data_IF_630607382978
#
_entry.id   IF_630607382978
#
_cell.length_a   1.000
_cell.length_b   1.000
_cell.length_c   1.000
_cell.angle_alpha   90.00
_cell.angle_beta   90.00
_cell.angle_gamma   90.00
#
_symmetry.space_group_name_H-M   'P 1'
#
loop_
_entity.id
_entity.type
_entity.pdbx_description
1 polymer ?
#
# COMPACT_ATOMS: atom_id res chain seq x y z
N UNK A 1 -9.19 -22.72 6.93
CA UNK A 1 -7.92 -24.12 6.82
C UNK A 1 -7.34 -24.30 7.89
N UNK A 2 -6.74 -25.18 7.88
CA UNK A 2 -6.08 -25.51 8.77
C UNK A 2 -5.03 -24.54 9.48
N UNK A 3 -4.43 -24.95 10.28
CA UNK A 3 -3.94 -24.37 11.43
C UNK A 3 -2.29 -24.25 10.73
N UNK A 4 -1.92 -25.61 10.21
CA UNK A 4 -0.57 -26.00 9.48
C UNK A 4 -0.47 -25.58 7.80
N UNK A 5 -2.05 -25.11 6.93
CA UNK A 5 -2.10 -24.18 6.04
C UNK A 5 -2.12 -22.94 5.60
N UNK A 6 -2.52 -22.37 7.02
CA UNK A 6 -2.38 -21.07 7.39
C UNK A 6 -0.92 -20.79 7.79
N UNK A 7 -0.29 -21.40 8.67
CA UNK A 7 1.61 -21.01 8.65
C UNK A 7 2.31 -21.05 7.30
N UNK A 8 1.83 -21.85 6.64
CA UNK A 8 2.46 -22.80 4.99
C UNK A 8 2.23 -21.32 4.30
N UNK A 9 1.12 -20.50 4.25
CA UNK A 9 0.95 -19.20 3.67
C UNK A 9 1.16 -18.04 4.36
N UNK A 10 1.58 -17.91 5.63
CA UNK A 10 2.15 -16.78 5.96
C UNK A 10 3.41 -17.09 5.80
N UNK A 11 4.21 -18.53 5.84
CA UNK A 11 5.88 -18.59 5.05
C UNK A 11 6.17 -17.87 3.70
N UNK A 12 5.45 -18.64 3.03
CA UNK A 12 4.98 -18.16 1.52
C UNK A 12 4.99 -16.43 1.38
N UNK A 13 4.21 -15.92 2.12
CA UNK A 13 3.91 -14.62 1.61
C UNK A 13 5.06 -13.68 2.10
N UNK A 14 5.56 -13.88 3.43
CA UNK A 14 6.91 -13.35 4.07
C UNK A 14 8.23 -13.66 3.27
N UNK A 15 8.38 -14.72 2.55
CA UNK A 15 9.44 -15.19 1.72
C UNK A 15 9.34 -14.60 0.06
N UNK A 16 8.10 -13.50 -0.21
CA UNK A 16 7.36 -13.29 -1.80
C UNK A 16 7.99 -11.65 -1.44
N UNK A 17 8.11 -10.92 0.13
CA UNK A 17 8.01 -9.73 -0.06
C UNK A 17 9.97 -9.97 -0.40
N UNK A 18 10.15 -8.65 -1.05
CA UNK A 18 11.16 -8.09 -1.97
C UNK A 18 11.65 -6.35 -1.37
N UNK A 19 13.22 -6.90 -0.20
CA UNK A 19 13.31 -5.38 -0.16
C UNK A 19 14.10 -4.62 -1.19
N UNK A 20 13.57 -3.73 -2.02
CA UNK A 20 13.93 -3.11 -3.13
C UNK A 20 14.93 -1.75 -2.73
N UNK A 21 15.10 -1.47 -1.72
CA UNK A 21 15.57 -0.33 -0.89
C UNK A 21 15.81 -0.10 0.32
N UNK A 22 16.52 0.56 1.08
CA UNK A 22 16.64 0.48 2.62
C UNK A 22 17.71 1.56 2.40
N UNK A 23 18.15 2.82 1.83
CA UNK A 23 19.57 3.65 2.18
C UNK A 23 19.72 4.24 3.72
N UNK A 24 18.18 4.22 4.29
CA UNK A 24 18.49 4.88 5.46
C UNK A 24 18.13 4.06 6.60
N UNK A 25 18.20 2.79 6.17
CA UNK A 25 18.11 1.52 7.66
C UNK A 25 16.49 1.67 8.33
N UNK A 26 15.64 2.44 7.99
CA UNK A 26 14.29 2.49 8.21
C UNK A 26 13.48 1.38 8.57
N UNK A 27 13.82 -0.05 7.63
CA UNK A 27 13.49 -1.18 7.79
C UNK A 27 14.53 -2.20 8.48
N UNK A 28 14.22 -2.70 9.69
CA UNK A 28 12.95 -2.85 9.83
C UNK A 28 12.26 -2.27 11.14
N UNK A 29 11.22 -1.67 11.07
CA UNK A 29 10.69 -1.11 11.54
C UNK A 29 10.79 -1.31 13.55
N UNK A 30 10.95 -0.68 14.33
CA UNK A 30 10.64 -0.95 15.77
C UNK A 30 9.36 -1.50 16.15
N UNK A 31 9.24 -2.74 16.98
CA UNK A 31 7.99 -3.21 17.20
C UNK A 31 7.47 -2.32 18.61
N UNK A 32 8.16 -1.25 19.20
CA UNK A 32 7.44 -0.36 20.04
C UNK A 32 8.04 0.80 19.83
N UNK A 33 6.90 1.39 21.02
CA UNK A 33 7.81 3.20 21.19
C UNK A 33 7.74 4.08 19.92
N UNK A 34 7.62 3.68 18.18
CA UNK A 34 7.41 4.39 17.32
C UNK A 34 5.91 5.19 17.41
N UNK A 35 5.62 6.49 16.99
CA UNK A 35 4.90 7.18 16.20
C UNK A 35 4.58 6.99 14.42
N UNK A 36 3.51 6.22 14.24
CA UNK A 36 3.68 5.27 12.54
C UNK A 36 2.35 6.07 12.00
N UNK A 37 2.69 6.42 10.72
CA UNK A 37 1.77 7.33 9.88
C UNK A 37 1.42 5.97 8.88
N UNK A 38 0.30 5.59 8.53
CA UNK A 38 -0.07 4.64 7.31
C UNK A 38 -0.99 4.89 6.67
N UNK A 39 -0.44 5.13 5.32
CA UNK A 39 -1.50 6.03 4.55
C UNK A 39 -1.42 5.17 3.30
N UNK A 40 -2.44 5.66 2.26
CA UNK A 40 -2.64 4.73 1.41
C UNK A 40 -4.00 4.29 1.23
N UNK A 41 -5.05 4.18 0.23
CA UNK A 41 -6.24 2.85 0.15
C UNK A 41 -5.56 1.91 0.07
N UNK A 42 -4.55 0.84 -0.31
CA UNK A 42 -4.59 -0.18 -0.26
C UNK A 42 -3.60 -0.62 1.13
N UNK A 43 -3.63 0.26 1.91
CA UNK A 43 -3.02 -0.07 2.92
C UNK A 43 -4.28 -1.11 4.40
N UNK A 44 -5.79 -0.36 4.24
CA UNK A 44 -6.61 -1.01 4.44
C UNK A 44 -7.59 -1.82 3.34
N UNK A 45 -7.03 -2.64 2.00
CA UNK A 45 -7.86 -3.36 1.32
C UNK A 45 -7.23 -4.71 1.86
N UNK A 46 -7.83 -5.61 1.49
CA UNK A 46 -8.07 -6.99 1.67
C UNK A 46 -8.95 -8.12 0.79
N UNK A 47 -9.00 -7.08 -0.13
CA UNK A 47 -9.41 -8.06 -1.34
C UNK A 47 -8.41 -8.16 -2.53
N UNK A 48 -7.30 -6.88 -2.91
CA UNK A 48 -6.20 -6.64 -3.89
C UNK A 48 -5.23 -8.11 -3.65
N UNK A 49 -4.92 -8.40 -2.08
CA UNK A 49 -3.95 -9.38 -2.09
C UNK A 49 -4.66 -10.61 -2.38
N UNK A 50 -6.14 -11.12 -2.49
CA UNK A 50 -6.37 -12.43 -2.91
C UNK A 50 -6.29 -12.25 -4.47
N UNK A 51 -6.14 -11.50 -5.57
CA UNK A 51 -5.45 -11.38 -7.13
C UNK A 51 -6.75 -11.22 -7.44
N UNK A 52 -6.47 -11.15 -9.26
CA UNK A 52 -8.16 -10.84 -10.29
C UNK A 52 -8.84 -12.10 -9.97
N UNK A 53 -8.34 -13.26 -9.94
CA UNK A 53 -8.42 -14.76 -10.35
C UNK A 53 -9.61 -14.96 -8.87
N UNK A 54 -9.29 -14.86 -8.20
CA UNK A 54 -10.02 -14.77 -6.76
C UNK A 54 -11.54 -15.32 -6.75
N UNK A 55 -12.62 -15.64 -7.69
CA UNK A 55 -13.81 -15.93 -8.10
C UNK A 55 -14.41 -16.76 -7.11
N UNK A 56 -13.93 -17.06 -6.38
CA UNK A 56 -14.46 -18.54 -5.24
C UNK A 56 -13.88 -18.08 -3.72
N UNK A 57 -13.24 -17.03 -3.66
CA UNK A 57 -12.71 -15.97 -2.34
C UNK A 57 -13.55 -15.39 -1.78
N UNK A 58 -13.81 -15.76 -0.18
CA UNK A 58 -14.84 -14.64 0.07
C UNK A 58 -14.21 -13.29 0.34
N UNK A 59 -15.35 -12.53 -0.11
CA UNK A 59 -14.42 -10.68 0.23
C UNK A 59 -14.32 -10.45 1.43
N UNK A 60 -13.08 -9.51 1.68
CA UNK A 60 -12.31 -9.30 2.63
C UNK A 60 -11.56 -10.67 3.69
N UNK A 61 -11.30 -11.72 3.09
CA UNK A 61 -10.74 -12.87 3.33
C UNK A 61 -9.22 -12.96 4.08
N UNK A 62 -8.34 -11.92 3.26
CA UNK A 62 -6.94 -11.58 3.30
C UNK A 62 -6.73 -10.71 4.97
N UNK A 63 -5.76 -10.57 4.99
CA UNK A 63 -5.54 -9.55 6.60
C UNK A 63 -4.71 -8.38 5.17
N UNK A 64 -5.36 -7.23 5.71
CA UNK A 64 -4.56 -6.02 5.29
C UNK A 64 -3.40 -5.66 5.74
N UNK A 65 -2.52 -4.39 5.51
CA UNK A 65 -1.33 -3.94 6.12
C UNK A 65 -1.47 -3.70 7.30
N UNK A 66 -2.90 -2.16 7.09
CA UNK A 66 -3.21 -2.26 8.46
C UNK A 66 -3.57 -2.83 9.83
N UNK A 67 -4.47 -4.11 9.57
CA UNK A 67 -4.49 -5.35 11.05
C UNK A 67 -3.11 -5.88 10.97
N UNK A 68 -2.46 -6.13 10.20
CA UNK A 68 -1.27 -6.32 10.45
C UNK A 68 -0.25 -5.56 11.57
N UNK A 69 0.00 -4.41 11.20
CA UNK A 69 0.51 -3.19 11.66
C UNK A 69 -0.26 -2.93 13.02
N UNK A 70 -1.63 -3.00 13.61
CA UNK A 70 -2.61 -3.13 14.29
C UNK A 70 -2.04 -4.26 15.81
N UNK A 71 -1.64 -5.53 15.09
CA UNK A 71 -1.05 -6.12 16.08
C UNK A 71 0.27 -5.82 16.97
N UNK A 72 1.15 -4.75 16.74
CA UNK A 72 2.02 -3.96 17.36
C UNK A 72 1.58 -2.56 18.13
N UNK A 73 0.80 -3.49 19.93
CA UNK A 73 0.23 -2.35 20.01
C UNK A 73 0.84 -1.21 21.01
N UNK A 74 2.07 -1.40 21.04
CA UNK A 74 3.05 -0.72 21.85
C UNK A 74 3.40 0.24 20.82
N UNK A 75 3.43 0.29 19.34
CA UNK A 75 3.66 1.61 18.66
C UNK A 75 1.86 2.56 18.65
N UNK A 76 2.30 3.71 18.20
CA UNK A 76 0.76 4.99 17.80
C UNK A 76 0.78 4.71 16.49
N UNK A 77 -0.09 3.37 15.86
CA UNK A 77 -0.06 3.66 14.40
C UNK A 77 -1.43 5.14 14.44
N UNK A 78 -1.62 5.49 13.35
CA UNK A 78 -2.31 6.22 12.70
C UNK A 78 -2.67 5.88 11.22
N UNK A 79 -3.84 5.80 11.19
CA UNK A 79 -4.22 5.66 9.28
C UNK A 79 -4.97 6.83 8.59
N UNK A 80 -4.62 7.13 7.91
CA UNK A 80 -5.49 7.78 6.58
C UNK A 80 -5.17 7.15 5.19
N UNK A 81 -6.75 7.02 4.59
CA UNK A 81 -6.53 6.67 3.33
C UNK A 81 -6.32 7.81 2.17
N UNK A 82 -5.93 9.21 2.42
CA UNK A 82 -5.11 10.30 1.70
C UNK A 82 -5.98 10.64 0.61
N UNK A 83 -6.12 9.38 -0.56
CA UNK A 83 -7.05 9.43 -1.59
C UNK A 83 -8.05 8.17 -1.97
N UNK A 84 -8.87 7.97 -2.16
CA UNK A 84 -9.12 7.00 -3.01
C UNK A 84 -8.62 6.08 -4.59
N UNK A 85 -8.31 5.27 -4.41
CA UNK A 85 -7.72 4.58 -6.00
C UNK A 85 -8.50 4.96 -6.91
N UNK A 86 -9.80 4.29 -7.48
CA UNK A 86 -10.92 4.68 -7.94
C UNK A 86 -11.94 5.28 -7.52
N UNK A 87 -12.83 5.89 -8.88
CA UNK A 87 -14.00 6.78 -8.34
C UNK A 87 -15.60 5.84 -7.77
N UNK A 88 -15.42 4.83 -8.75
CA UNK A 88 -16.07 3.72 -8.91
C UNK A 88 -15.41 2.37 -7.67
N UNK A 89 -16.61 1.53 -6.88
CA UNK A 89 -16.01 0.11 -6.86
C UNK A 89 -15.72 -0.57 -8.45
N UNK A 90 -14.26 -0.43 -7.70
CA UNK A 90 -14.00 -2.11 -8.54
C UNK A 90 -14.06 -3.26 -8.51
N UNK A 91 -14.59 -3.85 -9.91
CA UNK A 91 -15.26 -5.68 -10.16
C UNK A 91 -14.52 -5.82 -11.39
N UNK A 92 -14.36 -7.16 -11.63
CA UNK A 92 -14.09 -7.63 -12.49
C UNK A 92 -14.47 -7.49 -14.05
N UNK A 93 -15.84 -6.78 -13.94
CA UNK A 93 -16.15 -6.87 -15.03
C UNK A 93 -16.13 -5.25 -15.35
N UNK A 94 -15.90 -4.43 -14.73
CA UNK A 94 -15.93 -2.66 -15.21
C UNK A 94 -14.58 -2.50 -15.31
N UNK A 95 -14.65 -1.25 -16.66
CA UNK A 95 -13.60 -0.66 -16.64
C UNK A 95 -13.00 0.12 -15.02
N UNK A 96 -11.95 0.38 -15.02
CA UNK A 96 -11.59 1.08 -13.76
C UNK A 96 -11.55 2.56 -13.92
N UNK A 97 -12.38 3.25 -13.50
CA UNK A 97 -12.60 5.04 -13.23
C UNK A 97 -11.27 5.32 -11.81
N UNK A 98 -9.72 6.06 -12.56
CA UNK A 98 -9.01 6.29 -11.36
C UNK A 98 -9.71 7.50 -10.73
N UNK A 99 -9.45 7.81 -9.26
CA UNK A 99 -9.49 8.90 -8.82
C UNK A 99 -8.85 9.85 -9.38
N UNK A 100 -8.56 10.89 -10.29
CA UNK A 100 -7.47 12.20 -10.69
C UNK A 100 -7.84 13.38 -10.21
N UNK A 101 -8.86 13.68 -9.58
CA UNK A 101 -8.97 14.76 -9.24
C UNK A 101 -9.25 15.21 -7.73
N UNK A 102 -9.79 14.33 -6.67
CA UNK A 102 -10.67 14.26 -5.26
C UNK A 102 -9.56 13.70 -4.37
N UNK A 103 -8.94 15.52 -3.64
CA UNK A 103 -7.61 15.67 -3.31
C UNK A 103 -8.12 15.66 -1.57
N UNK A 104 -9.28 16.00 -1.42
CA UNK A 104 -10.10 15.88 -0.04
C UNK A 104 -9.23 15.72 1.60
N UNK A 105 -8.87 14.16 0.73
CA UNK A 105 -8.17 13.70 1.88
C UNK A 105 -6.41 13.93 2.61
N UNK A 106 -6.13 14.55 1.47
CA UNK A 106 -4.61 14.86 1.37
C UNK A 106 -4.20 15.58 2.49
N UNK A 107 -4.79 16.90 3.01
CA UNK A 107 -4.65 17.25 4.31
C UNK A 107 -4.21 16.55 5.41
N UNK A 108 -5.74 15.70 5.82
CA UNK A 108 -5.30 14.92 6.23
C UNK A 108 -4.27 13.83 6.91
N UNK A 109 -3.73 13.54 5.92
CA UNK A 109 -2.80 12.74 4.87
C UNK A 109 -1.27 13.13 6.16
N UNK A 110 -1.26 14.44 5.38
CA UNK A 110 -0.06 15.47 6.03
C UNK A 110 0.08 15.49 7.09
N UNK A 111 -1.22 16.08 7.81
CA UNK A 111 -1.22 16.56 9.39
C UNK A 111 -0.63 14.99 10.64
N UNK A 112 -1.00 13.75 9.69
CA UNK A 112 -0.74 12.43 10.32
C UNK A 112 0.37 12.06 10.05
N UNK A 113 1.13 11.97 8.87
CA UNK A 113 2.35 12.04 8.47
C UNK A 113 3.97 12.97 8.92
N UNK A 114 3.42 14.52 9.13
CA UNK A 114 4.39 15.33 10.05
C UNK A 114 4.56 15.17 11.28
N UNK A 115 2.98 14.12 12.13
CA UNK A 115 3.41 14.01 13.26
C UNK A 115 3.88 12.67 13.69
N UNK A 116 4.13 12.02 12.81
CA UNK A 116 4.77 10.51 12.68
C UNK A 116 6.37 10.78 12.84
N UNK A 117 7.04 9.44 13.35
CA UNK A 117 8.25 9.39 13.00
C UNK A 117 8.95 8.66 11.91
N UNK A 118 7.94 7.69 11.97
CA UNK A 118 7.98 7.02 10.25
C UNK A 118 6.37 6.77 9.37
N UNK A 119 6.69 7.10 8.44
CA UNK A 119 5.14 6.74 6.79
C UNK A 119 5.64 5.46 6.74
N UNK A 120 4.01 4.84 6.70
CA UNK A 120 4.17 3.86 5.86
C UNK A 120 2.77 4.32 4.68
N UNK A 121 3.47 4.22 3.44
CA UNK A 121 3.14 4.46 2.65
C UNK A 121 2.80 2.68 1.34
N UNK A 122 1.11 2.40 1.73
CA UNK A 122 1.16 1.14 0.76
C UNK A 122 0.47 1.85 -0.76
N UNK A 123 0.91 1.61 -1.78
CA UNK A 123 0.75 2.19 -2.99
C UNK A 123 0.86 0.79 -4.06
N UNK A 124 -0.30 1.39 -5.18
CA UNK A 124 0.24 1.09 -6.25
C UNK A 124 -0.93 0.17 -6.78
N UNK A 125 -1.22 -1.06 -7.33
CA UNK A 125 -2.43 -1.53 -7.92
C UNK A 125 -3.30 -2.26 -7.37
N UNK A 126 -4.78 -2.11 -7.53
CA UNK A 126 -5.72 -2.63 -6.71
C UNK A 126 -6.00 -4.28 -7.52
N UNK A 127 -6.67 -5.15 -6.88
CA UNK A 127 -6.44 -6.48 -7.39
C UNK A 127 -7.40 -6.98 -8.73
N UNK A 128 -7.95 -6.15 -9.35
CA UNK A 128 -8.75 -5.92 -10.82
C UNK A 128 -7.80 -5.29 -11.80
N UNK A 129 -6.72 -4.45 -11.55
CA UNK A 129 -6.12 -3.91 -12.55
C UNK A 129 -4.80 -4.66 -13.03
N UNK A 130 -4.57 -5.83 -12.41
CA UNK A 130 -3.79 -6.78 -12.71
C UNK A 130 -4.12 -8.62 -13.52
N UNK A 131 -3.94 -8.69 -14.21
CA UNK A 131 -4.75 -9.84 -14.65
C UNK A 131 -4.96 -10.35 -16.58
N UNK A 132 -5.84 -11.27 -16.86
CA UNK A 132 -6.54 -11.29 -17.87
C UNK A 132 -7.16 -9.97 -18.34
N UNK A 133 -7.46 -9.46 -19.67
CA UNK A 133 -7.88 -8.54 -20.00
C UNK A 133 -7.72 -7.02 -19.15
N UNK A 134 -6.76 -7.26 -18.82
CA UNK A 134 -6.07 -5.89 -18.06
C UNK A 134 -4.87 -5.06 -18.63
N UNK A 135 -4.90 -4.63 -20.14
CA UNK A 135 -3.59 -4.39 -20.47
C UNK A 135 -3.74 -2.68 -19.95
N UNK A 136 -2.57 -2.29 -20.00
CA UNK A 136 -2.15 -0.25 -19.33
C UNK A 136 -0.98 -0.41 -20.48
N UNK A 137 -1.14 1.04 -20.65
CA UNK A 137 -0.20 1.67 -21.70
C UNK A 137 0.71 2.47 -20.78
N UNK A 138 0.53 2.63 -19.81
CA UNK A 138 1.28 3.12 -19.06
C UNK A 138 1.51 2.35 -17.78
N UNK A 139 2.90 2.29 -17.03
CA UNK A 139 3.59 1.71 -15.75
C UNK A 139 3.48 2.48 -14.37
N UNK A 140 2.91 3.90 -14.43
CA UNK A 140 2.88 4.59 -13.61
C UNK A 140 1.99 3.91 -12.17
N UNK A 141 2.36 4.98 -11.31
CA UNK A 141 1.36 4.61 -10.31
C UNK A 141 -0.03 5.04 -10.42
N UNK A 142 -1.28 4.84 -10.33
CA UNK A 142 -2.58 4.66 -10.71
C UNK A 142 -2.92 5.98 -10.37
N UNK A 143 -3.80 7.06 -10.39
CA UNK A 143 -4.49 7.81 -9.70
C UNK A 143 -3.56 8.80 -9.32
N UNK A 144 -4.02 9.31 -8.10
CA UNK A 144 -3.03 10.44 -7.30
C UNK A 144 -2.42 10.07 -6.90
N UNK A 145 -1.78 8.57 -6.86
CA UNK A 145 -0.96 8.22 -5.82
C UNK A 145 0.55 8.59 -6.11
N UNK A 146 0.87 9.12 -7.32
CA UNK A 146 2.54 9.80 -7.02
C UNK A 146 2.42 11.40 -6.26
N UNK A 147 1.39 11.89 -6.42
CA UNK A 147 1.37 13.40 -6.20
C UNK A 147 1.33 13.28 -4.76
N UNK A 148 0.22 11.76 -4.07
CA UNK A 148 -0.12 12.28 -2.44
C UNK A 148 1.70 11.74 -2.43
N UNK A 149 2.18 10.84 -2.83
CA UNK A 149 3.52 10.89 -2.36
C UNK A 149 4.40 11.58 -2.10
N UNK A 150 4.37 12.56 -2.84
CA UNK A 150 4.98 13.73 -3.05
C UNK A 150 4.64 14.75 -2.12
N UNK A 151 3.62 14.73 -1.94
CA UNK A 151 2.77 15.51 -0.58
C UNK A 151 3.57 15.00 0.54
N UNK A 152 3.29 13.53 0.57
CA UNK A 152 4.21 13.43 2.25
C UNK A 152 5.47 13.63 2.32
N UNK A 153 6.26 13.15 1.37
CA UNK A 153 7.33 13.80 1.66
C UNK A 153 8.06 14.59 1.47
N UNK A 154 7.22 16.00 0.90
CA UNK A 154 7.44 17.51 1.72
C UNK A 154 7.28 17.32 3.45
N UNK A 155 6.31 16.72 3.92
CA UNK A 155 6.23 17.11 5.27
C UNK A 155 7.06 16.01 6.12
N UNK A 156 7.06 14.64 5.49
CA UNK A 156 8.37 13.79 6.38
C UNK A 156 8.66 13.05 5.08
N UNK A 157 10.42 12.78 5.36
CA UNK A 157 10.64 12.11 3.85
C UNK A 157 11.45 10.61 4.96
N UNK A 158 10.67 10.56 5.83
CA UNK A 158 11.43 9.06 6.57
C UNK A 158 10.23 8.33 6.06
N UNK A 159 10.05 7.54 4.83
CA UNK A 159 8.98 7.25 3.83
C UNK A 159 9.43 5.72 3.82
N UNK A 160 8.57 4.67 4.05
CA UNK A 160 8.14 2.98 3.66
C UNK A 160 7.85 3.50 3.13
N UNK A 161 7.73 3.02 1.24
CA UNK A 161 6.82 2.40 0.41
C UNK A 161 6.62 1.25 0.39
N UNK A 162 5.63 0.67 0.47
CA UNK A 162 5.55 -0.58 0.12
C UNK A 162 4.52 -0.80 -0.99
N UNK A 163 5.02 -1.36 -2.08
CA UNK A 163 4.43 -1.54 -3.37
C UNK A 163 3.32 -3.12 -3.17
N UNK A 164 1.67 -2.33 -3.68
CA UNK A 164 0.99 -3.68 -3.70
C UNK A 164 0.65 -3.61 -5.37
N UNK A 165 1.59 -4.87 -6.04
CA UNK A 165 1.54 -4.59 -7.45
C UNK A 165 1.30 -6.28 -8.04
N UNK A 166 0.82 -6.19 -9.16
CA UNK A 166 0.55 -7.37 -10.44
C UNK A 166 1.03 -7.36 -11.47
N UNK A 167 2.37 -6.48 -11.55
CA UNK A 167 3.32 -5.86 -12.84
C UNK A 167 3.92 -5.24 -12.28
N UNK A 168 5.74 -4.96 -13.02
CA UNK A 168 6.41 -3.74 -12.80
C UNK A 168 5.92 -2.51 -13.14
N UNK A 169 6.14 -1.91 -12.16
CA UNK A 169 5.39 -0.05 -11.97
C UNK A 169 7.61 0.48 -12.31
N UNK A 170 6.87 1.64 -12.75
CA UNK A 170 7.94 2.66 -13.22
C UNK A 170 7.61 3.60 -12.23
N UNK A 171 8.77 3.65 -11.55
CA UNK A 171 8.77 4.66 -10.05
C UNK A 171 10.41 5.24 -9.97
N UNK A 172 10.39 6.30 -10.98
CA UNK A 172 11.76 7.15 -11.11
C UNK A 172 11.84 7.84 -10.30
N UNK A 173 11.19 8.77 -9.97
CA UNK A 173 10.90 9.95 -9.20
C UNK A 173 11.09 8.98 -7.49
N UNK A 174 10.64 8.22 -7.17
CA UNK A 174 10.29 7.26 -5.70
C UNK A 174 11.89 6.78 -5.98
N UNK A 175 12.49 6.23 -6.66
CA UNK A 175 13.41 5.37 -6.82
C UNK A 175 14.59 6.55 -6.12
N UNK A 176 14.63 7.44 -6.65
CA UNK A 176 15.50 8.72 -6.52
C UNK A 176 15.49 9.29 -5.03
N UNK A 177 13.97 9.43 -4.28
CA UNK A 177 13.39 10.36 -3.24
C UNK A 177 13.15 9.19 -2.14
N UNK A 178 12.74 8.38 -2.57
CA UNK A 178 12.25 7.44 -1.26
C UNK A 178 13.15 6.67 -0.55
N UNK A 179 13.92 6.62 0.72
CA UNK A 179 14.59 5.83 1.16
C UNK A 179 14.94 4.33 1.43
N UNK A 180 13.09 4.07 1.11
CA UNK A 180 12.90 2.63 1.32
C UNK A 180 11.94 2.23 0.50
N UNK A 181 12.22 1.18 0.25
CA UNK A 181 11.21 0.64 -0.79
C UNK A 181 10.78 -0.90 -0.55
N UNK A 182 9.60 -1.50 -0.33
CA UNK A 182 9.47 -2.87 -0.47
C UNK A 182 8.52 -3.56 -1.28
N UNK A 183 8.48 -4.43 -2.18
CA UNK A 183 7.38 -5.04 -3.05
C UNK A 183 7.00 -6.09 -2.52
#
# INVERSE_FOLDING_TARGET
GSKANNDGVLDMAKKSIVLLKNDKNLLPLKKSGQKIALIGALANDKNSPLGSWRLAADDNSAVSVLEGMQQYKDNKLTYEKGADLTIEKATFLNELVFNTTDRSGFDAAKKVAANADVVVMVLGENGFQTGEARSRTNLDLPGLQQELLEEIYKVNPNIVLVLNNGRPLALPWAAKNIPTIVE
#
